data_IF_935421845089
#
_entry.id   IF_935421845089
#
_cell.length_a   1.000
_cell.length_b   1.000
_cell.length_c   1.000
_cell.angle_alpha   90.00
_cell.angle_beta   90.00
_cell.angle_gamma   90.00
#
_symmetry.space_group_name_H-M   'P 1'
#
loop_
_entity.id
_entity.type
_entity.pdbx_description
1 polymer ?
#
# COMPACT_ATOMS: atom_id res chain seq x y z
N UNK A 1 10.63 -3.25 10.21
CA UNK A 1 10.77 -1.97 9.88
C UNK A 1 11.34 -1.34 10.58
N UNK A 2 11.34 -1.21 11.91
CA UNK A 2 12.14 -0.50 12.85
C UNK A 2 13.62 -0.60 12.67
N UNK A 3 14.29 -1.67 12.13
CA UNK A 3 15.77 -1.69 11.92
C UNK A 3 16.07 -1.01 10.58
N UNK A 4 15.67 -0.84 9.39
CA UNK A 4 15.82 0.15 8.81
C UNK A 4 15.82 1.25 8.72
N UNK A 5 14.65 1.97 9.61
CA UNK A 5 14.60 3.22 10.14
C UNK A 5 15.53 3.51 10.86
N UNK A 6 16.05 3.09 11.66
CA UNK A 6 17.21 3.19 12.30
C UNK A 6 18.41 3.46 11.87
N UNK A 7 18.52 2.11 10.75
CA UNK A 7 20.24 2.37 9.91
C UNK A 7 19.93 3.98 9.22
N UNK A 8 18.87 4.39 9.37
CA UNK A 8 18.65 5.41 8.16
C UNK A 8 19.43 6.79 8.92
N UNK A 9 18.14 6.57 10.17
CA UNK A 9 18.78 7.53 10.93
C UNK A 9 20.07 7.40 11.53
N UNK A 10 20.69 6.28 11.92
CA UNK A 10 21.83 6.62 12.25
C UNK A 10 23.18 6.97 11.25
N UNK A 11 22.75 6.52 9.99
CA UNK A 11 23.63 7.20 8.90
C UNK A 11 23.48 8.85 8.70
N UNK A 12 22.27 9.11 8.70
CA UNK A 12 22.41 10.21 8.45
C UNK A 12 22.58 11.39 9.50
N UNK A 13 22.39 11.02 11.08
CA UNK A 13 22.76 11.85 11.88
C UNK A 13 24.65 11.59 12.05
N UNK A 14 24.88 10.66 12.12
CA UNK A 14 25.92 9.84 12.62
C UNK A 14 27.12 9.86 11.51
N UNK A 15 27.10 9.67 10.63
CA UNK A 15 28.26 9.23 9.29
C UNK A 15 28.01 10.43 8.93
N UNK A 16 26.93 11.01 7.90
CA UNK A 16 26.33 12.49 7.00
C UNK A 16 26.97 13.50 7.85
N UNK A 17 26.01 13.53 8.81
CA UNK A 17 25.74 15.37 9.69
C UNK A 17 24.76 15.86 9.13
N UNK A 18 23.39 15.19 8.05
CA UNK A 18 22.54 16.03 7.65
C UNK A 18 21.43 16.30 8.43
N UNK A 19 20.82 16.97 8.27
CA UNK A 19 19.44 17.47 8.85
C UNK A 19 18.43 16.21 8.74
N UNK A 20 17.54 15.82 9.83
CA UNK A 20 16.75 14.71 9.55
C UNK A 20 15.02 14.88 9.17
N UNK A 21 14.64 16.83 9.10
CA UNK A 21 13.23 16.79 9.47
C UNK A 21 12.59 16.27 7.92
N UNK A 22 13.55 16.57 6.96
CA UNK A 22 13.21 16.03 5.42
C UNK A 22 12.75 14.50 5.57
N UNK A 23 13.23 13.78 6.43
CA UNK A 23 13.18 12.53 6.32
C UNK A 23 11.62 11.97 6.67
N UNK A 24 10.84 12.74 7.57
CA UNK A 24 9.60 12.65 8.21
C UNK A 24 8.76 12.99 7.09
N UNK A 25 8.85 13.96 6.61
CA UNK A 25 7.97 14.44 5.26
C UNK A 25 6.59 14.94 6.02
N UNK A 26 7.09 15.32 7.25
CA UNK A 26 5.63 15.54 7.76
C UNK A 26 5.10 16.75 7.97
N UNK A 27 3.95 16.84 6.86
CA UNK A 27 3.38 18.37 6.58
C UNK A 27 1.49 17.91 6.83
N UNK A 28 0.98 18.46 7.72
CA UNK A 28 -0.18 18.68 8.05
C UNK A 28 -1.50 18.21 7.13
N UNK A 29 -1.57 16.80 6.93
CA UNK A 29 -2.58 16.52 5.54
C UNK A 29 -3.96 17.42 5.50
N UNK A 30 -4.86 17.49 4.88
CA UNK A 30 -6.22 18.03 4.64
C UNK A 30 -7.28 16.98 5.74
N UNK A 31 -8.39 16.90 6.20
CA UNK A 31 -9.46 16.64 6.83
C UNK A 31 -9.73 15.51 5.78
N UNK A 32 -10.15 16.20 4.06
CA UNK A 32 -10.84 15.92 3.39
C UNK A 32 -9.89 14.88 2.46
N UNK A 33 -8.44 15.04 2.09
CA UNK A 33 -7.49 13.69 1.51
C UNK A 33 -7.29 12.61 2.55
N UNK A 34 -7.53 13.17 3.70
CA UNK A 34 -7.72 11.96 5.21
C UNK A 34 -8.83 10.94 4.92
N UNK A 35 -9.91 11.44 4.92
CA UNK A 35 -11.21 10.98 4.40
C UNK A 35 -10.95 10.55 3.27
N UNK A 36 -10.72 10.58 2.06
CA UNK A 36 -10.69 10.25 0.80
C UNK A 36 -9.77 8.89 0.78
N UNK A 37 -8.61 8.54 1.85
CA UNK A 37 -7.41 7.80 2.01
C UNK A 37 -8.07 6.91 3.01
N UNK A 38 -8.58 7.07 3.42
CA UNK A 38 -9.55 5.95 4.37
C UNK A 38 -11.05 5.18 3.62
N UNK A 39 -11.51 5.88 3.08
CA UNK A 39 -12.94 5.55 2.06
C UNK A 39 -12.56 4.71 1.21
N UNK A 40 -12.10 5.01 0.28
CA UNK A 40 -10.86 4.16 -0.99
C UNK A 40 -10.96 3.02 -0.45
N UNK A 41 -9.56 2.84 -0.16
CA UNK A 41 -9.21 1.35 0.28
C UNK A 41 -10.50 0.19 1.24
N UNK A 42 -11.16 0.87 1.92
CA UNK A 42 -12.52 0.55 2.84
C UNK A 42 -13.64 0.11 1.83
N UNK A 43 -13.77 1.12 0.56
CA UNK A 43 -15.17 0.77 -0.50
C UNK A 43 -14.35 -0.51 -0.92
N UNK A 44 -13.40 -0.37 -1.64
CA UNK A 44 -12.64 -2.08 -2.47
C UNK A 44 -12.85 -3.54 -1.56
N UNK A 45 -12.30 -2.70 -0.87
CA UNK A 45 -12.14 -4.00 0.07
C UNK A 45 -13.60 -4.95 0.70
N UNK A 46 -14.69 -4.15 0.86
CA UNK A 46 -15.83 -4.27 1.35
C UNK A 46 -16.51 -5.14 -0.43
N UNK A 47 -16.24 -4.07 -1.61
CA UNK A 47 -16.82 -4.38 -2.71
C UNK A 47 -16.11 -6.03 -3.00
N UNK A 48 -14.59 -6.20 -2.92
CA UNK A 48 -14.28 -7.63 -2.85
C UNK A 48 -14.92 -8.61 -2.31
N UNK A 49 -14.93 -8.52 -0.93
CA UNK A 49 -15.85 -9.13 0.13
C UNK A 49 -17.10 -9.77 -0.46
N UNK A 50 -18.02 -9.14 -1.01
CA UNK A 50 -19.24 -9.22 -1.92
C UNK A 50 -18.94 -10.08 -2.76
N UNK A 51 -18.32 -9.34 -3.79
CA UNK A 51 -17.64 -10.21 -4.92
C UNK A 51 -17.62 -11.16 -4.22
N UNK A 52 -16.53 -12.01 -3.49
CA UNK A 52 -16.82 -13.34 -3.40
C UNK A 52 -17.11 -13.86 -2.20
N UNK A 53 -18.43 -12.98 -1.84
CA UNK A 53 -19.29 -14.03 -1.56
C UNK A 53 -20.46 -14.43 -2.22
N UNK A 54 -20.58 -13.77 -3.19
CA UNK A 54 -21.07 -14.61 -4.34
C UNK A 54 -20.91 -16.09 -4.54
N UNK A 55 -19.42 -16.23 -4.52
CA UNK A 55 -18.65 -17.59 -4.46
C UNK A 55 -18.70 -18.39 -3.10
N UNK A 56 -19.54 -17.68 -2.15
CA UNK A 56 -19.59 -18.18 -0.77
C UNK A 56 -18.27 -18.39 -0.21
N UNK A 57 -17.27 -17.79 -0.91
CA UNK A 57 -15.61 -17.11 -0.13
C UNK A 57 -15.62 -16.05 0.86
N UNK A 58 -15.57 -16.28 2.08
CA UNK A 58 -15.26 -15.20 2.98
C UNK A 58 -14.21 -14.51 3.09
N UNK A 59 -14.47 -13.42 2.76
CA UNK A 59 -12.74 -12.34 2.65
C UNK A 59 -12.53 -11.84 4.00
N UNK A 60 -12.87 -10.80 4.20
CA UNK A 60 -12.80 -9.81 4.88
C UNK A 60 -13.32 -10.47 6.62
N UNK A 61 -14.46 -10.19 6.77
CA UNK A 61 -15.26 -10.54 8.25
C UNK A 61 -16.24 -11.67 7.99
N UNK A 62 -16.42 -12.25 9.05
CA UNK A 62 -18.37 -12.89 9.26
C UNK A 62 -19.04 -12.44 9.57
N UNK A 63 -18.67 -11.33 10.72
CA UNK A 63 -19.93 -10.72 11.25
C UNK A 63 -19.71 -9.21 11.07
N UNK A 64 -20.56 -8.30 11.06
CA UNK A 64 -20.50 -6.90 10.93
C UNK A 64 -19.70 -6.13 12.06
N UNK A 65 -19.74 -6.78 13.20
CA UNK A 65 -18.94 -6.31 14.25
C UNK A 65 -17.07 -6.87 14.16
N UNK A 66 -16.67 -7.20 13.77
CA UNK A 66 -15.48 -7.36 13.05
C UNK A 66 -15.17 -6.38 12.36
N UNK A 67 -15.78 -5.77 11.25
CA UNK A 67 -15.63 -4.79 10.78
C UNK A 67 -14.91 -3.75 11.26
N UNK A 68 -15.83 -3.28 12.42
CA UNK A 68 -15.21 -2.04 13.19
C UNK A 68 -14.10 -2.35 13.87
N UNK A 69 -13.79 -4.13 14.33
CA UNK A 69 -12.35 -4.22 14.90
C UNK A 69 -11.88 -4.36 14.00
N UNK A 70 -11.96 -4.39 12.38
CA UNK A 70 -10.36 -3.98 11.55
C UNK A 70 -10.44 -2.82 11.59
N UNK A 71 -11.38 -1.77 11.48
CA UNK A 71 -11.00 -0.38 11.23
C UNK A 71 -10.42 0.42 12.27
N UNK A 72 -10.51 -0.61 13.76
CA UNK A 72 -9.51 -0.07 14.88
C UNK A 72 -8.28 -0.32 14.70
N UNK A 73 -7.82 -1.76 14.42
CA UNK A 73 -6.69 -2.72 14.02
C UNK A 73 -5.61 -1.68 13.17
N UNK A 74 -6.90 -1.18 12.32
CA UNK A 74 -5.81 -0.51 11.06
C UNK A 74 -5.50 0.77 11.49
N UNK A 75 -6.47 1.26 11.93
CA UNK A 75 -6.08 3.32 12.20
C UNK A 75 -5.06 3.18 13.29
N UNK A 76 -4.83 2.23 14.31
CA UNK A 76 -3.69 1.94 15.33
C UNK A 76 -2.68 1.38 14.68
N UNK A 77 -2.77 -0.02 14.71
CA UNK A 77 -1.66 -0.89 14.46
C UNK A 77 -0.95 -0.92 13.00
N UNK A 78 -1.82 -0.94 12.03
CA UNK A 78 -2.00 -1.07 10.57
C UNK A 78 -1.12 0.14 10.20
N UNK A 79 -1.73 2.01 10.59
CA UNK A 79 -1.60 2.76 10.16
C UNK A 79 -0.01 3.13 10.71
N UNK A 80 0.47 2.91 12.25
CA UNK A 80 1.39 2.62 12.89
C UNK A 80 2.89 1.76 12.18
N UNK A 81 2.69 0.64 11.77
CA UNK A 81 3.30 -0.11 11.12
C UNK A 81 3.51 0.64 9.42
N UNK A 82 2.80 1.10 8.92
CA UNK A 82 2.89 1.55 7.70
C UNK A 82 3.79 2.68 7.85
N UNK A 83 3.77 3.78 8.38
CA UNK A 83 4.39 5.02 9.11
C UNK A 83 5.40 4.33 9.24
N UNK A 84 6.04 3.43 9.70
CA UNK A 84 7.86 3.15 10.00
C UNK A 84 8.26 3.24 8.73
N UNK A 85 7.34 2.24 7.50
CA UNK A 85 8.03 2.31 6.28
C UNK A 85 7.69 3.58 5.40
N UNK A 86 6.43 3.91 5.46
CA UNK A 86 6.11 5.45 4.61
C UNK A 86 7.64 6.46 4.51
N UNK A 87 8.06 6.29 6.37
CA UNK A 87 8.79 7.33 6.57
C UNK A 87 10.06 7.07 6.06
N UNK A 88 10.11 5.99 5.45
CA UNK A 88 11.86 5.96 4.71
C UNK A 88 11.58 5.77 3.21
N UNK A 89 10.60 5.25 2.84
CA UNK A 89 10.30 5.06 0.77
C UNK A 89 10.08 6.47 0.88
N UNK A 90 8.53 6.87 1.53
CA UNK A 90 7.89 8.27 0.81
C UNK A 90 8.55 9.20 1.72
N UNK A 91 9.29 9.37 2.70
CA UNK A 91 9.95 10.27 3.07
C UNK A 91 11.44 10.33 2.55
N UNK A 92 12.28 9.38 3.28
CA UNK A 92 13.47 9.48 2.74
C UNK A 92 13.71 9.50 1.23
N UNK A 93 13.72 8.33 1.22
CA UNK A 93 14.49 8.04 -0.51
C UNK A 93 13.55 8.52 -1.24
N UNK A 94 12.09 9.01 -1.48
CA UNK A 94 11.42 9.93 -2.41
C UNK A 94 11.67 11.53 -2.48
N UNK A 95 12.10 11.98 -1.79
CA UNK A 95 12.94 13.29 -1.16
C UNK A 95 14.17 13.06 -2.50
N UNK A 96 15.01 12.23 -1.83
CA UNK A 96 16.38 12.11 -3.01
C UNK A 96 16.34 11.82 -4.36
N UNK A 97 15.22 10.84 -4.36
CA UNK A 97 14.75 10.41 -6.20
C UNK A 97 14.43 11.41 -6.51
N UNK A 98 13.41 12.16 -6.27
CA UNK A 98 12.51 13.25 -7.28
C UNK A 98 13.45 14.63 -7.16
N UNK A 99 14.67 14.93 -6.59
CA UNK A 99 15.91 15.53 -6.55
C UNK A 99 16.55 15.41 -7.80
N UNK A 100 16.04 13.98 -8.77
CA UNK A 100 17.12 13.50 -9.75
C UNK A 100 16.64 12.80 -10.63
N UNK A 101 14.97 12.41 -10.56
CA UNK A 101 14.54 11.42 -11.62
C UNK A 101 12.59 12.11 -11.48
N UNK A 102 11.90 12.41 -12.42
CA UNK A 102 10.28 13.05 -13.14
C UNK A 102 9.65 11.85 -12.06
N UNK A 103 8.55 12.39 -11.23
CA UNK A 103 7.48 11.74 -10.42
C UNK A 103 7.20 10.08 -10.96
N UNK A 104 7.04 9.55 -12.24
CA UNK A 104 6.74 8.59 -12.72
C UNK A 104 7.86 7.78 -12.81
N UNK A 105 9.12 8.31 -12.75
CA UNK A 105 10.44 7.32 -13.11
C UNK A 105 10.60 6.90 -11.48
N UNK A 106 10.87 8.26 -10.38
CA UNK A 106 10.68 7.96 -8.97
C UNK A 106 9.42 6.93 -8.21
N UNK A 107 7.72 6.69 -8.86
CA UNK A 107 7.16 5.63 -8.96
C UNK A 107 7.98 4.44 -9.19
N UNK A 108 7.69 4.17 -10.39
CA UNK A 108 8.45 3.16 -11.47
C UNK A 108 10.31 2.30 -10.21
N UNK A 109 10.69 3.41 -9.83
CA UNK A 109 11.89 3.47 -9.46
C UNK A 109 11.54 2.48 -7.74
N UNK A 110 10.91 3.21 -6.92
CA UNK A 110 10.22 2.73 -5.80
C UNK A 110 9.55 1.68 -5.71
N UNK A 111 8.15 1.23 -6.43
CA UNK A 111 7.42 0.31 -6.83
C UNK A 111 8.34 -1.29 -7.40
N UNK A 112 9.23 -1.17 -7.92
CA UNK A 112 10.41 -1.82 -8.56
C UNK A 112 11.23 -2.22 -7.13
N UNK A 113 11.70 -1.84 -6.36
CA UNK A 113 12.94 -1.93 -5.17
C UNK A 113 11.80 -2.44 -4.30
N UNK A 114 10.77 -2.17 -3.66
CA UNK A 114 9.91 -2.41 -2.84
C UNK A 114 8.84 -3.56 -2.48
N UNK A 115 8.45 -3.91 -3.87
CA UNK A 115 7.70 -5.07 -4.46
C UNK A 115 8.89 -6.85 -4.91
N UNK A 116 10.49 -6.29 -4.98
CA UNK A 116 11.54 -7.17 -5.13
C UNK A 116 11.69 -7.11 -3.30
N UNK A 117 11.49 -6.09 -2.79
CA UNK A 117 12.02 -6.67 -1.34
C UNK A 117 10.57 -7.26 -0.78
N UNK A 118 9.32 -7.22 -1.00
CA UNK A 118 8.56 -8.46 -0.59
C UNK A 118 8.78 -9.98 -1.13
N UNK A 119 9.47 -9.82 -1.85
CA UNK A 119 9.46 -11.45 -2.85
C UNK A 119 9.50 -12.50 -1.87
N UNK A 120 10.81 -12.80 -0.71
CA UNK A 120 10.88 -13.67 -0.11
C UNK A 120 9.28 -13.73 1.18
N UNK A 121 8.56 -12.70 1.29
CA UNK A 121 7.28 -13.27 1.96
C UNK A 121 6.20 -14.19 1.25
N UNK A 122 6.00 -13.57 -0.27
CA UNK A 122 5.32 -14.79 -1.52
C UNK A 122 6.30 -16.34 -1.58
N UNK A 123 7.80 -16.11 -1.23
CA UNK A 123 8.23 -17.53 -1.15
C UNK A 123 8.34 -18.27 -0.20
N UNK A 124 8.25 -17.83 1.03
CA UNK A 124 8.10 -18.21 2.83
C UNK A 124 7.23 -18.47 3.36
N UNK A 125 5.81 -17.41 3.30
CA UNK A 125 4.84 -17.39 3.93
C UNK A 125 3.80 -17.31 2.79
N UNK A 126 3.35 -17.24 1.76
CA UNK A 126 2.46 -17.58 0.87
C UNK A 126 2.53 -19.57 0.69
N UNK A 127 1.46 -19.88 0.59
CA UNK A 127 0.82 -21.35 0.25
C UNK A 127 0.43 -21.49 -0.88
N UNK A 128 1.36 -21.53 -1.64
CA UNK A 128 0.44 -21.27 -3.26
C UNK A 128 1.18 -22.52 -3.93
N UNK A 129 -0.36 -22.73 -4.60
CA UNK A 129 -0.04 -24.00 -5.21
C UNK A 129 0.62 -24.05 -6.58
N UNK A 130 0.61 -23.06 -7.47
CA UNK A 130 1.35 -22.34 -8.40
C UNK A 130 2.45 -21.16 -8.38
N UNK A 131 3.23 -21.74 -7.64
CA UNK A 131 4.40 -20.40 -7.14
C UNK A 131 4.78 -19.60 -7.80
N UNK A 132 5.46 -19.63 -9.50
CA UNK A 132 5.54 -18.80 -10.03
C UNK A 132 4.07 -17.96 -10.14
N UNK A 133 2.64 -18.26 -10.67
CA UNK A 133 1.73 -17.56 -11.39
C UNK A 133 1.77 -16.80 -9.59
N UNK A 134 1.63 -17.56 -8.60
CA UNK A 134 1.02 -16.42 -7.31
C UNK A 134 2.44 -15.53 -6.93
N UNK A 135 3.87 -15.98 -6.65
CA UNK A 135 4.72 -14.68 -7.09
C UNK A 135 4.74 -14.01 -7.89
N UNK A 136 4.43 -14.14 -9.16
CA UNK A 136 4.28 -12.91 -10.23
C UNK A 136 2.92 -12.36 -10.28
N UNK A 137 1.97 -12.69 -9.40
CA UNK A 137 0.61 -11.88 -9.57
C UNK A 137 0.61 -11.00 -8.23
N UNK A 138 1.29 -11.71 -6.91
CA UNK A 138 1.71 -11.25 -6.07
C UNK A 138 2.73 -9.65 -6.46
N UNK A 139 3.66 -10.08 -6.93
CA UNK A 139 4.61 -8.91 -6.75
C UNK A 139 4.43 -7.67 -7.20
N UNK A 140 3.19 -8.32 -8.86
CA UNK A 140 2.55 -7.31 -9.68
C UNK A 140 1.61 -6.07 -8.72
N UNK A 141 0.81 -6.86 -8.20
CA UNK A 141 -0.03 -6.57 -7.32
C UNK A 141 0.50 -5.38 -5.95
N UNK A 142 1.76 -5.77 -5.64
CA UNK A 142 2.17 -4.69 -4.97
C UNK A 142 3.32 -3.57 -5.67
N UNK A 143 3.71 -4.08 -6.62
CA UNK A 143 4.25 -2.90 -7.65
C UNK A 143 3.28 -1.75 -8.20
N UNK A 144 2.13 -2.11 -8.63
CA UNK A 144 0.65 -1.26 -9.01
C UNK A 144 0.17 -0.44 -7.90
N UNK A 145 0.28 -0.98 -6.51
CA UNK A 145 0.09 -0.77 -5.36
C UNK A 145 1.33 0.35 -4.72
N UNK A 146 2.17 0.25 -4.93
CA UNK A 146 3.12 1.22 -4.85
C UNK A 146 3.43 2.19 -5.90
N UNK A 147 2.60 2.10 -6.54
CA UNK A 147 2.79 3.65 -8.20
C UNK A 147 1.98 4.41 -7.24
N UNK A 148 0.52 3.59 -6.95
CA UNK A 148 -0.34 4.83 -6.03
C UNK A 148 0.07 5.29 -4.78
N UNK A 149 0.72 4.51 -4.24
CA UNK A 149 0.97 4.86 -2.64
C UNK A 149 1.90 6.43 -3.36
N UNK A 150 2.60 6.37 -4.08
CA UNK A 150 3.69 7.24 -4.11
C UNK A 150 2.84 8.61 -4.82
N UNK A 151 1.73 8.41 -6.08
CA UNK A 151 0.82 9.64 -6.22
C UNK A 151 0.04 10.28 -4.60
N UNK A 152 -0.47 9.20 -4.12
CA UNK A 152 -0.81 9.49 -2.68
C UNK A 152 0.02 9.83 -2.01
N UNK A 153 1.50 9.90 -2.01
CA UNK A 153 2.64 10.75 -0.93
C UNK A 153 1.98 12.18 -1.85
N UNK A 154 2.42 12.59 -2.83
CA UNK A 154 2.24 13.60 -3.72
C UNK A 154 1.03 14.66 -3.53
N UNK A 155 0.18 13.91 -3.83
CA UNK A 155 -1.52 14.63 -3.40
C UNK A 155 -1.40 15.56 -1.74
N UNK A 156 -1.14 14.13 -1.01
CA UNK A 156 -1.58 14.49 0.57
C UNK A 156 -0.26 15.51 1.01
N UNK A 157 1.22 15.56 0.06
CA UNK A 157 1.92 16.22 0.45
C UNK A 157 2.58 15.63 1.76
N UNK A 158 2.57 14.37 2.45
CA UNK A 158 2.41 14.07 3.77
C UNK A 158 2.81 12.27 3.80
N UNK A 159 3.36 12.19 4.48
CA UNK A 159 3.77 11.19 4.90
C UNK A 159 2.72 10.27 5.83
N UNK A 160 2.50 10.63 6.48
CA UNK A 160 0.92 10.47 7.70
C UNK A 160 -0.32 9.70 6.54
N UNK A 161 -0.41 10.88 5.39
CA UNK A 161 -1.64 10.45 4.86
C UNK A 161 -1.35 9.05 3.56
N UNK A 162 0.10 8.81 3.42
CA UNK A 162 0.42 7.69 2.89
C UNK A 162 0.38 6.55 3.97
N UNK A 163 0.70 7.01 4.75
CA UNK A 163 0.78 5.53 6.23
C UNK A 163 -0.89 5.11 6.57
N UNK A 164 -1.68 5.92 6.23
CA UNK A 164 -2.99 5.91 6.35
C UNK A 164 -3.63 5.04 5.60
N UNK A 165 -3.28 5.40 4.12
CA UNK A 165 -3.17 4.70 2.67
C UNK A 165 -3.22 3.22 2.84
N UNK A 166 -1.71 3.56 3.10
CA UNK A 166 -1.23 1.95 3.48
C UNK A 166 -1.88 1.17 4.29
N UNK A 167 -1.76 1.88 5.37
CA UNK A 167 -2.79 0.36 6.12
C UNK A 167 -3.77 0.20 6.13
N UNK A 168 -4.82 0.96 5.41
CA UNK A 168 -6.33 0.72 4.73
C UNK A 168 -5.84 -0.41 3.97
N UNK A 169 -4.91 -0.30 3.37
CA UNK A 169 -4.80 -1.18 2.15
C UNK A 169 -4.77 -2.83 2.82
N UNK A 170 -3.66 -2.62 3.36
CA UNK A 170 -3.00 -3.55 4.42
C UNK A 170 -4.32 -4.93 5.11
N UNK A 171 -4.95 -4.22 5.65
CA UNK A 171 -6.09 -4.57 6.34
C UNK A 171 -7.21 -5.18 5.36
N UNK A 172 -7.48 -4.12 4.50
CA UNK A 172 -8.81 -4.33 3.88
C UNK A 172 -8.89 -4.69 2.49
N UNK A 173 -7.82 -4.27 1.87
CA UNK A 173 -7.29 -5.16 0.49
C UNK A 173 -6.27 -6.35 0.53
N UNK A 174 -5.39 -6.31 0.80
CA UNK A 174 -3.59 -6.95 0.50
C UNK A 174 -4.12 -8.37 1.33
N UNK A 175 -4.96 -8.11 2.55
CA UNK A 175 -4.79 -9.46 3.60
C UNK A 175 -5.01 -10.51 3.23
N UNK A 176 -4.72 -11.44 3.34
CA UNK A 176 -4.83 -12.72 3.19
C UNK A 176 -6.31 -13.53 3.30
N UNK A 177 -7.25 -12.86 4.55
CA UNK A 177 -8.33 -12.49 4.68
C UNK A 177 -8.73 -13.98 5.62
N UNK A 178 -9.93 -14.50 5.32
CA UNK A 178 -10.10 -15.51 6.48
C UNK A 178 -10.32 -16.88 5.36
N UNK A 179 -9.42 -16.91 4.50
CA UNK A 179 -9.59 -18.24 3.12
C UNK A 179 -10.31 -19.55 3.23
N UNK A 180 -11.43 -19.28 3.29
CA UNK A 180 -12.28 -20.41 2.91
C UNK A 180 -12.89 -20.75 1.59
N UNK A 181 -12.17 -21.66 0.80
CA UNK A 181 -12.28 -22.25 -0.15
C UNK A 181 -11.60 -21.75 -1.25
N UNK A 182 -10.61 -20.56 -1.40
CA UNK A 182 -10.03 -20.19 -2.92
C UNK A 182 -8.62 -20.35 -2.74
N UNK A 183 -8.02 -20.75 -3.85
CA UNK A 183 -6.60 -20.70 -3.45
C UNK A 183 -6.10 -19.42 -3.71
N UNK A 184 -4.63 -19.51 -3.13
CA UNK A 184 -4.12 -18.01 -2.44
C UNK A 184 -3.54 -17.12 -4.31
N UNK A 185 -3.21 -18.02 -5.03
CA UNK A 185 -2.95 -17.30 -6.02
C UNK A 185 -3.84 -16.71 -6.88
N UNK A 186 -5.28 -17.44 -6.17
CA UNK A 186 -6.26 -17.15 -7.69
C UNK A 186 -6.80 -15.89 -6.70
N UNK A 187 -6.96 -15.34 -5.49
CA UNK A 187 -7.20 -14.26 -4.75
C UNK A 187 -6.14 -13.61 -5.17
N UNK A 188 -5.13 -13.46 -5.51
CA UNK A 188 -4.03 -12.45 -5.97
C UNK A 188 -4.51 -12.10 -7.05
N UNK A 189 -4.51 -12.83 -8.36
CA UNK A 189 -4.68 -12.23 -9.39
C UNK A 189 -5.69 -11.44 -9.43
N UNK A 190 -6.68 -12.17 -8.43
CA UNK A 190 -8.49 -11.20 -8.98
C UNK A 190 -8.04 -9.74 -8.25
N UNK A 191 -7.38 -9.60 -7.28
CA UNK A 191 -6.89 -8.42 -6.31
C UNK A 191 -6.18 -7.59 -7.27
N UNK A 192 -5.33 -8.13 -8.31
CA UNK A 192 -4.36 -7.38 -8.71
C UNK A 192 -5.25 -6.59 -10.28
N UNK A 193 -6.05 -7.42 -10.78
CA UNK A 193 -6.70 -7.43 -11.95
C UNK A 193 -7.96 -6.03 -11.42
N UNK A 194 -8.90 -6.18 -10.23
CA UNK A 194 -9.52 -5.04 -9.73
C UNK A 194 -8.74 -4.04 -9.56
N UNK A 195 -7.59 -3.74 -8.72
CA UNK A 195 -6.61 -2.92 -8.60
C UNK A 195 -6.58 -1.97 -10.09
N UNK A 196 -5.91 -2.30 -11.35
CA UNK A 196 -5.69 -2.26 -11.86
C UNK A 196 -6.99 -1.50 -12.73
N UNK A 197 -7.87 -2.04 -12.78
CA UNK A 197 -9.22 -1.64 -13.78
C UNK A 197 -9.61 -0.94 -12.99
N UNK A 198 -9.64 -0.37 -11.36
CA UNK A 198 -9.93 0.65 -10.90
C UNK A 198 -8.84 1.91 -11.10
N UNK A 199 -7.80 1.73 -10.91
CA UNK A 199 -6.77 3.00 -11.23
C UNK A 199 -6.93 3.23 -12.13
N UNK A 200 -6.60 2.62 -13.76
CA UNK A 200 -7.33 2.71 -14.93
C UNK A 200 -8.21 3.70 -15.27
N UNK A 201 -9.98 3.47 -14.89
CA UNK A 201 -10.65 3.80 -14.74
C UNK A 201 -10.48 5.60 -14.10
N UNK A 202 -10.01 5.84 -12.60
CA UNK A 202 -9.36 6.98 -12.02
C UNK A 202 -8.67 7.94 -13.11
N UNK A 203 -7.68 7.21 -13.79
CA UNK A 203 -6.79 7.74 -14.83
C UNK A 203 -7.48 8.07 -16.45
N UNK A 204 -8.77 7.62 -16.31
CA UNK A 204 -9.03 7.70 -17.25
C UNK A 204 -9.83 8.95 -17.43
N UNK A 205 -10.67 8.80 -16.08
CA UNK A 205 -11.37 9.82 -15.86
C UNK A 205 -11.14 11.61 -15.61
N UNK A 206 -9.60 11.44 -14.76
CA UNK A 206 -9.09 12.73 -14.36
C UNK A 206 -8.35 13.16 -16.11
N UNK A 207 -8.11 12.37 -17.11
CA UNK A 207 -7.52 12.92 -18.32
C UNK A 207 -8.54 13.60 -19.19
N UNK A 208 -9.99 13.06 -18.93
CA UNK A 208 -10.98 13.55 -19.44
C UNK A 208 -11.57 14.98 -18.86
N UNK A 209 -11.20 15.19 -17.67
CA UNK A 209 -11.82 16.65 -16.85
C UNK A 209 -10.89 17.99 -16.94
N UNK A 210 -8.91 17.03 -17.57
CA UNK A 210 -8.61 17.87 -17.50
C UNK A 210 -8.41 18.84 -19.16
N UNK A 211 -9.14 17.72 -20.13
CA UNK A 211 -9.67 18.44 -21.10
C UNK A 211 -11.04 19.51 -21.43
#
# INVERSE_FOLDING_TARGET
MVVPLLTVILYQKIYKKQKILHTFGILRPTLKTVVFFMVFPLLLGIGLHFGFGIYNITFLFKQWNELGFLLLVDLTIGSLSALLEEIIWRGNFHYYLRRKYSLAWTAVITATIWSMWHVPIALFYKNYDLWILGIFSYSTLLFVFLIILTYTREYGRSVVSASIFHGMFNVFYLTDGMQNGCNVEGMERIKFILLVTVFSMVCLIHRKIKR
#
